data_IF_427650271817
#
_entry.id   IF_427650271817
#
_cell.length_a   1.000
_cell.length_b   1.000
_cell.length_c   1.000
_cell.angle_alpha   90.00
_cell.angle_beta   90.00
_cell.angle_gamma   90.00
#
_symmetry.space_group_name_H-M   'P 1'
#
loop_
_entity.id
_entity.type
_entity.pdbx_description
1 polymer ?
#
# COMPACT_ATOMS: atom_id res chain seq x y z
N UNK A 1 -6.89 -11.72 19.16
CA UNK A 1 -7.93 -12.73 18.00
C UNK A 1 -8.72 -12.65 18.42
N UNK A 2 -9.47 -13.14 16.97
CA UNK A 2 -11.23 -12.72 16.81
C UNK A 2 -11.16 -13.96 16.45
N UNK A 3 -11.76 -15.34 16.53
CA UNK A 3 -12.22 -16.71 16.17
C UNK A 3 -12.51 -16.93 14.92
N UNK A 4 -14.19 -15.58 14.69
CA UNK A 4 -14.50 -16.07 13.63
C UNK A 4 -13.67 -15.28 12.14
N UNK A 5 -12.59 -14.12 12.77
CA UNK A 5 -12.15 -13.71 11.77
C UNK A 5 -11.06 -14.44 10.83
N UNK A 6 -10.42 -15.11 11.69
CA UNK A 6 -9.31 -16.29 11.32
C UNK A 6 -9.97 -17.71 10.70
N UNK A 7 -10.96 -18.00 11.00
CA UNK A 7 -11.80 -19.10 10.27
C UNK A 7 -11.90 -18.94 8.93
N UNK A 8 -12.76 -17.46 8.66
CA UNK A 8 -13.11 -16.74 7.54
C UNK A 8 -12.19 -16.89 6.91
N UNK A 9 -10.99 -16.40 7.04
CA UNK A 9 -9.67 -15.98 6.52
C UNK A 9 -8.98 -17.50 5.83
N UNK A 10 -9.01 -18.82 6.93
CA UNK A 10 -8.78 -19.73 6.25
C UNK A 10 -9.82 -20.51 4.51
N UNK A 11 -11.24 -19.94 4.72
CA UNK A 11 -11.95 -20.73 3.96
C UNK A 11 -12.15 -19.37 2.55
N UNK A 12 -11.55 -18.60 2.72
CA UNK A 12 -11.73 -17.61 1.62
C UNK A 12 -10.49 -17.55 0.72
N UNK A 13 -10.54 -16.86 -0.42
CA UNK A 13 -9.26 -17.14 -1.36
C UNK A 13 -8.90 -15.03 -1.13
N UNK A 14 -9.24 -14.70 -0.28
CA UNK A 14 -8.30 -13.25 -0.28
C UNK A 14 -9.60 -12.45 1.08
N UNK A 15 -8.46 -11.14 1.27
CA UNK A 15 -9.39 -10.48 2.22
C UNK A 15 -8.80 -8.83 2.04
N UNK A 16 -9.82 -8.16 2.22
CA UNK A 16 -9.46 -6.73 2.23
C UNK A 16 -9.69 -6.36 3.43
N UNK A 17 -8.55 -5.86 4.52
CA UNK A 17 -8.56 -5.34 5.84
C UNK A 17 -9.09 -3.80 5.63
N UNK A 18 -10.04 -3.29 6.28
CA UNK A 18 -10.31 -1.63 6.52
C UNK A 18 -9.82 -1.28 7.83
N UNK A 19 -8.77 -0.35 8.26
CA UNK A 19 -8.05 0.19 9.11
C UNK A 19 -8.77 1.81 9.59
N UNK A 20 -9.20 1.79 10.93
CA UNK A 20 -9.12 2.82 11.66
C UNK A 20 -8.28 3.89 11.28
N UNK A 21 -7.37 3.75 11.69
CA UNK A 21 -5.85 4.68 11.59
C UNK A 21 -6.09 6.04 10.31
N UNK A 22 -6.24 4.47 8.93
CA UNK A 22 -6.13 5.32 7.29
C UNK A 22 -7.47 5.60 7.51
N UNK A 23 -8.46 5.45 7.93
CA UNK A 23 -9.86 6.42 8.07
C UNK A 23 -10.08 7.97 8.97
N UNK A 24 -9.22 7.82 10.05
CA UNK A 24 -8.84 8.91 11.04
C UNK A 24 -7.89 10.01 10.48
N UNK A 25 -6.87 9.38 9.26
CA UNK A 25 -6.10 10.36 8.60
C UNK A 25 -7.26 10.79 7.15
N UNK A 26 -8.48 10.57 6.97
CA UNK A 26 -9.54 11.54 5.59
C UNK A 26 -8.76 10.29 4.55
N UNK A 27 -8.35 8.87 4.55
CA UNK A 27 -7.66 8.21 3.27
C UNK A 27 -9.67 7.41 3.36
N UNK A 28 -9.87 7.55 2.24
CA UNK A 28 -10.68 6.51 1.71
C UNK A 28 -10.79 6.01 0.57
N UNK A 29 -10.87 4.69 0.03
CA UNK A 29 -11.55 3.76 1.27
C UNK A 29 -9.95 3.28 1.82
N UNK A 30 -10.30 2.83 3.26
CA UNK A 30 -9.89 2.93 4.46
C UNK A 30 -9.21 1.33 4.43
N UNK A 31 -8.68 1.31 3.28
CA UNK A 31 -7.61 -0.41 3.28
C UNK A 31 -6.43 0.17 3.30
N UNK A 32 -5.90 -1.19 4.23
CA UNK A 32 -4.72 -1.21 4.78
C UNK A 32 -4.26 -2.63 3.98
N UNK A 33 -3.45 -2.55 2.97
CA UNK A 33 -2.67 -2.95 1.85
C UNK A 33 -1.87 -3.92 2.49
N UNK A 34 -1.17 -3.51 3.32
CA UNK A 34 -0.17 -4.65 4.66
C UNK A 34 -0.59 -5.52 4.72
N UNK A 35 -1.95 -5.01 5.20
CA UNK A 35 -2.80 -6.42 6.03
C UNK A 35 -4.09 -7.37 5.04
N UNK A 36 -3.88 -6.57 4.00
CA UNK A 36 -5.18 -7.12 2.43
C UNK A 36 -4.01 -8.33 1.72
N UNK A 37 -4.77 -9.30 1.36
CA UNK A 37 -4.25 -10.05 0.78
C UNK A 37 -5.16 -10.91 -0.36
N UNK A 38 -5.09 -10.64 -1.54
CA UNK A 38 -5.82 -12.13 -2.73
C UNK A 38 -4.82 -12.71 -3.15
N UNK A 39 -5.38 -14.11 -2.91
CA UNK A 39 -4.07 -15.44 -3.22
C UNK A 39 -3.99 -15.79 -4.83
N UNK A 40 -4.94 -15.43 -5.39
CA UNK A 40 -5.42 -15.22 -7.00
C UNK A 40 -4.87 -14.68 -8.25
N UNK A 41 -4.20 -13.04 -7.19
CA UNK A 41 -3.54 -12.39 -7.53
C UNK A 41 -2.90 -12.48 -8.66
N UNK A 42 -1.56 -13.52 -7.77
CA UNK A 42 -0.22 -14.53 -8.87
C UNK A 42 -0.61 -15.06 -10.56
N UNK A 43 -2.08 -15.33 -9.72
CA UNK A 43 -2.31 -15.99 -11.69
C UNK A 43 -3.02 -15.14 -12.24
N UNK A 44 -3.32 -13.84 -12.16
CA UNK A 44 -4.14 -13.08 -12.94
C UNK A 44 -4.05 -11.66 -13.45
N UNK A 45 -2.44 -12.01 -13.10
CA UNK A 45 -1.61 -10.70 -13.37
C UNK A 45 -0.34 -10.95 -13.84
N UNK A 46 -0.09 -10.24 -14.53
CA UNK A 46 1.52 -10.21 -15.20
C UNK A 46 2.86 -10.19 -14.54
N UNK A 47 4.00 -10.55 -14.94
CA UNK A 47 5.19 -10.27 -13.67
C UNK A 47 5.31 -8.52 -13.76
N UNK A 48 5.50 -8.27 -14.29
CA UNK A 48 5.83 -6.53 -14.21
C UNK A 48 4.34 -6.15 -13.19
N UNK A 49 3.23 -6.51 -13.14
CA UNK A 49 2.21 -5.89 -12.41
C UNK A 49 2.65 -6.39 -11.01
N UNK A 50 3.19 -7.94 -10.45
CA UNK A 50 3.75 -8.49 -9.63
C UNK A 50 4.64 -7.69 -8.68
N UNK A 51 5.41 -7.25 -9.83
CA UNK A 51 7.04 -6.41 -9.72
C UNK A 51 6.26 -5.15 -8.64
N UNK A 52 5.71 -4.04 -9.57
CA UNK A 52 5.28 -3.08 -9.57
C UNK A 52 4.35 -3.11 -7.82
N UNK A 53 2.98 -4.41 -7.90
CA UNK A 53 2.74 -4.20 -6.55
C UNK A 53 3.75 -5.04 -4.76
N UNK A 54 4.82 -5.56 -5.55
CA UNK A 54 5.59 -5.58 -4.69
C UNK A 54 6.30 -4.23 -4.34
N UNK A 55 6.95 -3.86 -4.67
CA UNK A 55 7.73 -2.70 -4.71
C UNK A 55 6.42 -1.46 -3.96
N UNK A 56 5.45 -1.34 -4.16
CA UNK A 56 4.37 -0.62 -3.62
C UNK A 56 4.30 -1.36 -2.04
N UNK A 57 4.38 -2.13 -1.60
CA UNK A 57 4.38 -2.62 -0.70
C UNK A 57 5.55 -2.28 0.03
N UNK A 58 6.61 -2.78 -0.82
CA UNK A 58 7.93 -2.36 -0.02
C UNK A 58 8.17 -1.26 0.31
N UNK A 59 8.16 0.28 -0.08
CA UNK A 59 7.95 1.30 -0.17
C UNK A 59 6.79 2.04 0.98
N UNK A 60 5.17 1.00 1.40
CA UNK A 60 4.67 1.44 2.73
C UNK A 60 4.71 0.75 3.82
N UNK A 61 6.00 -0.72 3.80
CA UNK A 61 6.48 -0.90 4.72
C UNK A 61 7.65 0.34 5.20
N UNK A 62 8.57 -0.01 4.72
CA UNK A 62 9.86 1.23 4.10
C UNK A 62 9.08 2.33 4.98
N UNK A 63 8.38 3.01 4.86
CA UNK A 63 8.01 3.98 5.74
C UNK A 63 7.33 3.58 6.92
N UNK A 64 6.23 2.81 7.04
CA UNK A 64 5.64 1.75 8.65
C UNK A 64 6.50 2.07 9.58
N UNK A 65 7.76 1.33 9.30
CA UNK A 65 8.86 0.90 10.28
C UNK A 65 9.39 2.41 10.86
N UNK A 66 9.65 3.53 9.91
CA UNK A 66 10.01 4.24 10.36
C UNK A 66 8.83 5.81 10.85
N UNK A 67 7.51 5.39 10.79
CA UNK A 67 6.32 6.42 10.52
C UNK A 67 6.65 7.04 12.09
N UNK A 68 6.24 6.03 13.14
CA UNK A 68 6.72 7.21 14.71
C UNK A 68 7.73 7.99 14.42
N UNK A 69 8.87 8.05 14.28
CA UNK A 69 10.14 8.51 14.22
C UNK A 69 10.13 10.00 13.44
N UNK A 70 9.58 9.52 12.12
CA UNK A 70 9.39 10.45 11.57
C UNK A 70 8.18 11.54 12.14
N UNK A 71 7.04 11.20 12.76
CA UNK A 71 6.12 12.07 13.43
C UNK A 71 6.42 12.90 14.77
N UNK A 72 7.30 12.27 15.07
CA UNK A 72 8.18 13.50 16.52
C UNK A 72 9.07 13.84 16.11
N UNK A 73 9.55 14.46 14.88
CA UNK A 73 10.14 15.01 14.13
C UNK A 73 11.69 14.29 14.08
N UNK A 74 12.07 13.41 14.70
CA UNK A 74 13.23 13.06 15.04
C UNK A 74 14.10 12.08 13.77
N UNK A 75 13.51 12.07 12.95
CA UNK A 75 13.95 11.74 11.76
C UNK A 75 14.67 12.74 10.39
N UNK A 76 16.04 12.13 10.40
CA UNK A 76 17.36 13.76 10.18
C UNK A 76 17.19 13.25 8.43
N UNK A 77 17.02 13.39 7.57
CA UNK A 77 17.42 13.12 5.85
C UNK A 77 18.77 12.96 5.78
N UNK A 78 18.31 11.73 4.67
CA UNK A 78 19.90 11.44 4.16
C UNK A 78 20.75 10.29 5.06
N UNK A 79 19.72 9.75 6.45
CA UNK A 79 20.73 8.71 7.26
C UNK A 79 19.93 7.39 6.85
N UNK A 80 18.99 7.16 5.69
CA UNK A 80 18.68 6.18 4.99
C UNK A 80 18.08 6.25 3.38
N UNK A 81 18.66 5.97 2.59
CA UNK A 81 18.37 6.14 1.42
C UNK A 81 17.18 5.69 1.17
N UNK A 82 16.53 4.53 1.58
CA UNK A 82 15.24 3.77 1.05
C UNK A 82 14.45 4.95 2.07
N UNK A 83 14.35 4.86 3.36
CA UNK A 83 13.63 6.01 4.26
C UNK A 83 13.18 7.24 3.15
N UNK A 84 14.59 7.70 3.31
CA UNK A 84 14.01 8.90 2.71
C UNK A 84 13.49 8.98 1.32
N UNK A 85 13.41 8.18 0.33
CA UNK A 85 12.69 8.29 -0.82
C UNK A 85 11.36 6.82 -0.61
N UNK A 86 11.14 6.52 0.22
CA UNK A 86 9.73 6.24 1.04
C UNK A 86 9.05 7.64 1.43
N UNK A 87 9.68 8.38 2.18
CA UNK A 87 8.97 9.50 2.88
C UNK A 87 8.60 10.24 1.89
N UNK A 88 9.21 10.67 0.07
CA UNK A 88 9.21 11.38 -1.06
C UNK A 88 8.26 10.72 -1.62
N UNK A 89 7.71 9.38 -1.86
CA UNK A 89 6.96 8.46 -2.07
C UNK A 89 5.48 8.85 -1.43
N UNK A 90 5.59 8.51 -0.36
CA UNK A 90 4.21 8.28 0.66
C UNK A 90 3.15 8.83 0.35
N UNK A 91 3.21 10.29 0.08
CA UNK A 91 1.77 11.12 -0.42
C UNK A 91 1.67 10.81 -2.13
N UNK A 92 2.48 10.21 -3.05
CA UNK A 92 1.63 9.30 -4.05
C UNK A 92 0.88 8.12 -4.05
N UNK A 93 1.68 7.30 -3.13
CA UNK A 93 1.08 6.16 -2.38
C UNK A 93 -0.41 6.84 -2.01
N UNK A 94 -0.53 7.20 -0.96
CA UNK A 94 -1.68 7.96 -0.85
C UNK A 94 -2.95 8.46 -1.56
N UNK A 95 -2.30 8.97 -2.21
CA UNK A 95 -3.54 9.44 -3.60
C UNK A 95 -3.22 8.80 -4.30
N UNK A 96 -2.69 7.38 -4.76
CA UNK A 96 -2.94 6.02 -5.38
C UNK A 96 -3.94 5.68 -4.55
N UNK A 97 -4.09 5.45 -3.54
CA UNK A 97 -5.11 4.50 -2.42
C UNK A 97 -6.48 5.14 -2.41
N UNK A 98 -6.70 6.54 -2.47
CA UNK A 98 -7.14 7.91 -2.26
C UNK A 98 -8.12 7.53 -3.26
N UNK A 99 -9.50 6.88 -3.42
CA UNK A 99 -10.75 7.49 -4.47
C UNK A 99 -12.01 8.00 -3.76
N UNK A 100 -12.24 8.63 -4.56
CA UNK A 100 -13.64 9.39 -3.95
C UNK A 100 -15.04 8.50 -4.30
N UNK A 101 -16.10 8.65 -3.46
CA UNK A 101 -17.27 8.27 -3.68
C UNK A 101 -17.73 8.63 -5.10
N UNK A 102 -17.75 7.11 -6.42
CA UNK A 102 -18.47 7.66 -7.75
C UNK A 102 -17.24 8.32 -8.85
N UNK A 103 -16.24 7.99 -8.02
CA UNK A 103 -14.91 8.16 -8.87
C UNK A 103 -14.61 6.62 -9.47
N UNK A 104 -14.73 6.63 -10.74
CA UNK A 104 -13.68 5.30 -11.33
C UNK A 104 -12.41 5.78 -11.76
N UNK A 105 -11.92 4.24 -11.64
CA UNK A 105 -10.40 4.03 -12.26
C UNK A 105 -10.36 2.97 -13.74
N UNK A 106 -10.01 2.92 -14.48
CA UNK A 106 -10.18 2.06 -15.29
C UNK A 106 -8.81 0.78 -14.69
N UNK A 107 -8.65 -0.58 -15.25
CA UNK A 107 -7.73 -1.22 -14.89
C UNK A 107 -6.43 -0.96 -15.52
N UNK A 108 -6.56 0.09 -16.46
CA UNK A 108 -5.31 0.23 -17.89
C UNK A 108 -4.78 1.94 -17.27
N UNK A 109 -5.66 2.65 -16.27
CA UNK A 109 -5.50 3.83 -15.81
C UNK A 109 -4.46 3.60 -14.38
N UNK A 110 -5.07 2.20 -13.69
CA UNK A 110 -4.36 1.95 -12.26
C UNK A 110 -3.13 1.28 -12.46
N UNK A 111 -3.13 0.68 -13.21
CA UNK A 111 -1.97 -0.30 -13.86
C UNK A 111 -0.58 0.64 -14.02
N UNK A 112 -0.85 1.48 -15.23
CA UNK A 112 -0.04 2.57 -15.49
C UNK A 112 0.30 3.65 -14.10
N UNK A 113 -0.52 4.20 -13.55
CA UNK A 113 -0.15 5.17 -11.85
C UNK A 113 0.77 3.66 -10.97
N UNK A 114 0.04 2.91 -11.08
CA UNK A 114 0.84 1.90 -10.18
C UNK A 114 2.50 2.00 -10.69
N UNK A 115 2.81 1.47 -11.77
CA UNK A 115 3.97 1.31 -12.87
C UNK A 115 4.39 2.85 -12.18
N UNK A 116 4.40 3.80 -12.66
CA UNK A 116 4.88 5.06 -13.08
C UNK A 116 5.61 5.36 -11.06
N UNK A 117 4.35 5.08 -9.97
CA UNK A 117 5.04 5.20 -8.90
C UNK A 117 6.34 4.12 -8.36
N UNK A 118 5.69 2.71 -8.90
CA UNK A 118 7.23 1.79 -8.77
C UNK A 118 8.02 2.02 -9.61
N UNK A 119 8.23 3.01 -10.40
CA UNK A 119 9.59 2.98 -11.45
C UNK A 119 10.15 3.82 -10.42
N UNK A 120 10.50 4.74 -9.64
CA UNK A 120 10.32 5.31 -8.42
C UNK A 120 11.54 4.78 -7.76
N UNK A 121 11.15 3.71 -7.40
CA UNK A 121 11.70 2.57 -6.32
C UNK A 121 12.37 1.54 -6.74
N UNK A 122 14.28 1.55 -6.31
CA UNK A 122 15.05 1.17 -7.02
C UNK A 122 15.16 -0.14 -6.79
N UNK A 123 14.67 -0.54 -5.86
CA UNK A 123 14.71 -1.82 -4.76
C UNK A 123 13.51 -2.82 -5.42
#
# INVERSE_FOLDING_TARGET
EEPVSDAVRSLVDGHIVLDRKIAERGIYPAIDVSRSISRVAIDVVDKEHTLAARKFRDIIATYGEMEDVIRIGAYSKGASHPIDLAIELMPQIEAFLRQDIGERSSFEKTRLEMFRIAAAWPW
#
